data_IF_803604167809
#
_entry.id   IF_803604167809
#
_cell.length_a   1.000
_cell.length_b   1.000
_cell.length_c   1.000
_cell.angle_alpha   90.00
_cell.angle_beta   90.00
_cell.angle_gamma   90.00
#
_symmetry.space_group_name_H-M   'P 1'
#
loop_
_entity.id
_entity.type
_entity.pdbx_description
1 polymer ?
#
# COMPACT_ATOMS: atom_id res chain seq x y z
N UNK A 1 -4.63 19.60 6.95
CA UNK A 1 -4.35 19.06 5.53
C UNK A 1 -4.41 17.37 5.25
N UNK A 2 -5.07 16.97 4.63
CA UNK A 2 -5.61 15.68 4.01
C UNK A 2 -4.96 15.48 2.22
N UNK A 3 -4.20 14.16 1.99
CA UNK A 3 -4.00 14.18 1.12
C UNK A 3 -4.60 12.30 0.93
N UNK A 4 -5.06 11.94 0.10
CA UNK A 4 -5.59 10.52 -0.50
C UNK A 4 -5.06 10.43 -1.79
N UNK A 5 -4.81 8.87 -2.16
CA UNK A 5 -4.13 8.24 -3.11
C UNK A 5 -4.68 7.17 -3.32
N UNK A 6 -5.12 6.92 -4.26
CA UNK A 6 -6.26 6.18 -4.90
C UNK A 6 -5.29 5.30 -6.12
N UNK A 7 -5.27 4.03 -5.83
CA UNK A 7 -4.73 3.11 -7.05
C UNK A 7 -5.89 2.02 -7.39
N UNK A 8 -5.61 1.24 -8.47
CA UNK A 8 -6.23 0.43 -9.71
C UNK A 8 -5.62 -0.57 -9.42
N UNK A 9 -5.18 -1.05 -8.27
CA UNK A 9 -4.19 -2.35 -8.40
C UNK A 9 -5.30 -3.84 -7.25
N UNK A 10 -4.56 -4.59 -7.64
CA UNK A 10 -5.29 -5.88 -6.83
C UNK A 10 -6.05 -6.22 -5.60
N UNK A 11 -5.50 -4.77 -4.83
CA UNK A 11 -5.87 -4.44 -3.32
C UNK A 11 -4.87 -5.64 -2.75
N UNK A 12 -4.64 -4.92 -1.78
CA UNK A 12 -3.79 -5.58 -0.59
C UNK A 12 -5.30 -6.27 0.70
N UNK A 13 -4.57 -7.23 0.93
CA UNK A 13 -5.25 -8.79 1.96
C UNK A 13 -5.08 -7.58 3.31
N UNK A 14 -6.11 -7.95 4.48
CA UNK A 14 -6.26 -6.84 5.93
C UNK A 14 -4.60 -7.68 6.32
N UNK A 15 -4.76 -9.07 6.38
CA UNK A 15 -3.16 -9.03 6.93
C UNK A 15 -1.98 -8.80 6.78
N UNK A 16 -2.38 -8.01 5.65
CA UNK A 16 -0.92 -7.84 4.97
C UNK A 16 -0.68 -6.12 5.01
N UNK A 17 -2.16 -5.27 5.09
CA UNK A 17 -2.25 -3.72 5.65
C UNK A 17 -1.35 -3.49 6.87
N UNK A 18 -1.51 -4.51 8.14
CA UNK A 18 -0.70 -4.15 9.21
C UNK A 18 0.95 -4.41 8.75
N UNK A 19 1.25 -4.99 7.99
CA UNK A 19 2.58 -5.14 8.43
C UNK A 19 3.73 -4.44 6.39
N UNK A 20 2.21 -3.62 5.81
CA UNK A 20 2.71 -2.93 4.64
C UNK A 20 4.02 -1.51 5.33
N UNK A 21 3.67 -1.03 6.67
CA UNK A 21 4.76 -0.19 6.90
C UNK A 21 6.17 -0.80 7.33
N UNK A 22 6.52 -2.10 7.54
CA UNK A 22 7.48 -2.55 8.04
C UNK A 22 8.22 -2.54 6.92
N UNK A 23 9.95 -2.26 7.30
CA UNK A 23 11.12 -2.11 6.69
C UNK A 23 10.89 -3.73 6.00
N UNK A 24 11.39 -3.92 4.62
CA UNK A 24 11.41 -5.13 3.99
C UNK A 24 10.33 -6.41 3.93
N UNK A 25 8.92 -5.49 4.09
CA UNK A 25 8.10 -6.31 4.49
C UNK A 25 7.20 -6.40 2.49
N UNK A 26 6.98 -7.69 2.19
CA UNK A 26 6.89 -7.51 0.79
C UNK A 26 5.43 -8.53 0.98
N UNK A 27 4.17 -8.04 0.00
CA UNK A 27 3.49 -8.80 0.17
C UNK A 27 3.56 -10.10 -0.85
N UNK A 28 2.72 -11.07 0.02
CA UNK A 28 2.52 -12.48 -1.06
C UNK A 28 2.38 -12.44 -2.56
N UNK A 29 1.18 -11.33 -2.83
CA UNK A 29 1.01 -11.09 -4.21
C UNK A 29 1.97 -10.87 -5.23
N UNK A 30 3.11 -9.99 -4.96
CA UNK A 30 4.35 -9.93 -5.65
C UNK A 30 4.62 -10.51 -6.87
N UNK A 31 4.37 -10.29 -8.17
CA UNK A 31 4.79 -11.55 -9.04
C UNK A 31 5.73 -11.54 -9.43
N UNK A 32 5.97 -12.50 -10.46
CA UNK A 32 8.19 -13.40 -10.58
C UNK A 32 8.77 -12.54 -10.88
N UNK A 33 8.73 -11.29 -10.40
CA UNK A 33 9.56 -10.27 -10.84
C UNK A 33 9.84 -9.19 -9.64
N UNK A 34 9.91 -9.34 -8.56
CA UNK A 34 9.53 -7.92 -7.35
C UNK A 34 11.03 -7.12 -7.69
N UNK A 35 10.28 -6.36 -8.52
CA UNK A 35 11.42 -5.03 -8.22
C UNK A 35 10.92 -4.14 -7.30
N UNK A 36 11.78 -4.24 -5.99
CA UNK A 36 11.73 -3.05 -5.37
C UNK A 36 12.39 -3.70 -3.77
N UNK A 37 13.23 -3.05 -3.04
CA UNK A 37 13.94 -3.76 -1.55
C UNK A 37 12.75 -3.51 -0.72
N UNK A 38 11.21 -3.37 -0.55
CA UNK A 38 10.19 -3.47 0.47
C UNK A 38 10.20 -2.09 1.54
N UNK A 39 11.32 -1.11 1.21
CA UNK A 39 11.47 0.29 1.75
C UNK A 39 10.98 1.21 1.94
N UNK A 40 9.94 1.36 0.59
CA UNK A 40 9.63 2.93 0.36
C UNK A 40 8.55 2.96 1.49
N UNK A 41 7.64 2.19 1.55
CA UNK A 41 6.33 2.27 2.22
C UNK A 41 6.93 2.79 4.06
N UNK A 42 7.60 1.86 4.70
CA UNK A 42 8.52 2.30 5.95
C UNK A 42 9.02 3.48 6.42
N UNK A 43 9.75 3.57 4.70
CA UNK A 43 10.64 4.93 4.81
C UNK A 43 9.17 6.34 4.64
N UNK A 44 7.90 6.73 4.02
CA UNK A 44 7.22 7.21 3.89
C UNK A 44 6.50 7.14 5.09
N UNK A 45 6.42 6.33 6.01
CA UNK A 45 5.50 6.48 7.46
C UNK A 45 6.70 7.15 8.35
N UNK A 46 8.16 6.82 8.17
CA UNK A 46 9.16 7.53 8.77
C UNK A 46 8.91 8.96 8.74
N UNK A 47 9.05 9.69 6.89
CA UNK A 47 8.63 10.94 6.95
C UNK A 47 7.43 11.16 7.67
N UNK A 48 6.41 10.89 7.33
CA UNK A 48 5.05 11.26 8.19
C UNK A 48 4.99 11.62 9.42
N UNK A 49 5.92 10.81 10.16
CA UNK A 49 5.88 10.87 11.87
C UNK A 49 6.50 11.98 11.78
N UNK A 50 7.24 11.97 11.51
CA UNK A 50 8.96 12.75 11.61
C UNK A 50 8.05 14.60 11.56
N UNK A 51 7.13 14.53 10.95
CA UNK A 51 6.35 15.99 10.39
C UNK A 51 5.24 15.63 11.47
N UNK A 52 4.70 15.04 12.14
CA UNK A 52 3.26 14.95 13.64
C UNK A 52 2.51 14.35 12.50
N UNK A 53 2.89 14.04 11.50
CA UNK A 53 1.59 13.64 10.42
C UNK A 53 0.92 12.17 10.97
N UNK A 54 -0.08 11.79 10.36
CA UNK A 54 -0.78 10.23 10.25
C UNK A 54 -0.90 9.74 8.84
N UNK A 55 -0.78 8.37 8.58
CA UNK A 55 -0.19 7.79 7.68
C UNK A 55 -1.22 6.44 7.80
N UNK A 56 -2.37 6.29 6.96
CA UNK A 56 -3.49 4.90 6.85
C UNK A 56 -3.54 4.26 5.28
N UNK A 57 -3.60 3.44 5.93
CA UNK A 57 -3.63 2.31 4.01
C UNK A 57 -5.10 1.66 4.50
N UNK A 58 -5.68 1.75 3.37
CA UNK A 58 -7.09 0.68 3.32
C UNK A 58 -7.19 0.61 1.77
N UNK A 59 -7.39 -1.05 1.82
CA UNK A 59 -7.50 -1.58 0.41
C UNK A 59 -8.66 -2.93 1.20
N UNK A 60 -9.38 -2.86 -0.44
CA UNK A 60 -10.34 -4.23 -0.36
C UNK A 60 -9.06 -5.39 -1.01
N UNK A 61 -9.53 -6.61 -0.43
CA UNK A 61 -9.03 -7.32 -1.58
C UNK A 61 -9.86 -7.69 -2.91
N UNK A 62 -9.76 -7.70 -4.64
CA UNK A 62 -10.81 -8.23 -5.31
C UNK A 62 -11.11 -6.93 -5.74
N UNK A 63 -11.22 -5.80 -5.30
CA UNK A 63 -11.90 -4.33 -5.85
C UNK A 63 -10.78 -4.12 -6.82
N UNK A 64 -10.68 -4.74 -7.97
CA UNK A 64 -10.29 -3.73 -8.95
C UNK A 64 -12.01 -3.48 -9.39
N UNK A 65 -11.79 -2.18 -9.52
CA UNK A 65 -12.26 -1.48 -10.23
C UNK A 65 -12.61 -1.91 -11.99
N UNK A 66 -13.27 -2.90 -12.00
CA UNK A 66 -13.75 -2.82 -13.49
C UNK A 66 -14.96 -2.05 -13.50
N UNK A 67 -14.58 -1.01 -14.40
CA UNK A 67 -15.19 -0.22 -15.04
C UNK A 67 -15.60 -0.75 -16.67
N UNK A 68 -17.25 -1.29 -16.50
CA UNK A 68 -17.33 -2.12 -17.86
C UNK A 68 -18.07 -0.87 -18.35
N UNK A 69 -17.65 -0.11 -19.33
CA UNK A 69 -18.45 0.84 -20.32
C UNK A 69 -19.04 -0.14 -21.16
N UNK A 70 -20.41 0.16 -21.05
CA UNK A 70 -21.49 -0.56 -22.65
C UNK A 70 -21.56 0.06 -24.05
#
# INVERSE_FOLDING_TARGET
>A
MVLEIKDNGRGIPPEELENLFERYYRGTGTGENPRGSGLGMAIAKRIVEAHKGRILAESEPGKACWWREK
#
